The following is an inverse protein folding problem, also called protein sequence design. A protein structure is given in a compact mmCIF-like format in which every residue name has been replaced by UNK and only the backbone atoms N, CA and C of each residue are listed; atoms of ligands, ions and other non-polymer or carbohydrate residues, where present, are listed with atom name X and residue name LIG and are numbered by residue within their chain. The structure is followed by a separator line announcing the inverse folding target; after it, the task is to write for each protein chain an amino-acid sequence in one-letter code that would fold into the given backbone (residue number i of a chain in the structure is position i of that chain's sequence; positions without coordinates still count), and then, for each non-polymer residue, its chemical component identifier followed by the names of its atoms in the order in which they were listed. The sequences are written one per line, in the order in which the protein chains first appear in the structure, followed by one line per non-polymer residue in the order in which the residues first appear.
data_IF_611320306547
#
_entry.id   IF_611320306547
#
_cell.length_a   1.000
_cell.length_b   1.000
_cell.length_c   1.000
_cell.angle_alpha   90.00
_cell.angle_beta   90.00
_cell.angle_gamma   90.00
#
_symmetry.space_group_name_H-M   'P 1'
#
loop_
_entity.id
_entity.type
_entity.pdbx_description
1 polymer ?
#
# COMPACT_ATOMS: atom_id res chain seq x y z
N UNK A 1 5.76 -21.08 0.94
CA UNK A 1 5.20 -19.78 0.82
C UNK A 1 6.00 -19.09 0.25
N UNK A 2 7.27 -18.67 0.91
CA UNK A 2 8.24 -17.67 0.39
C UNK A 2 8.47 -17.63 -0.69
N UNK A 3 9.05 -18.80 -1.44
CA UNK A 3 9.38 -19.14 -2.83
C UNK A 3 8.31 -18.93 -3.90
N UNK A 4 7.29 -19.08 -3.45
CA UNK A 4 5.97 -18.27 -4.74
C UNK A 4 5.39 -16.74 -4.81
N UNK A 5 5.65 -16.66 -3.77
CA UNK A 5 5.67 -14.83 -3.63
C UNK A 5 6.99 -14.34 -3.80
N UNK A 6 8.03 -14.97 -3.69
CA UNK A 6 9.35 -13.87 -4.43
C UNK A 6 9.29 -13.86 -6.17
N UNK A 7 8.38 -15.11 -6.70
CA UNK A 7 8.74 -15.62 -7.92
C UNK A 7 7.82 -14.29 -8.66
N UNK A 8 6.52 -14.59 -7.66
CA UNK A 8 5.29 -13.52 -8.33
C UNK A 8 6.47 -12.12 -8.07
N UNK A 9 6.96 -11.76 -7.15
CA UNK A 9 7.27 -10.26 -7.35
C UNK A 9 8.12 -10.24 -8.26
N UNK A 10 9.19 -11.06 -8.54
CA UNK A 10 9.76 -11.21 -9.47
C UNK A 10 9.51 -11.03 -10.65
N UNK A 11 8.81 -11.74 -10.97
CA UNK A 11 7.78 -11.19 -12.22
C UNK A 11 7.07 -9.83 -12.27
N UNK A 12 6.43 -8.95 -11.34
CA UNK A 12 5.93 -7.97 -11.18
C UNK A 12 6.92 -6.83 -11.49
N UNK A 13 8.10 -7.11 -10.54
CA UNK A 13 9.50 -6.59 -10.97
C UNK A 13 9.71 -5.99 -12.76
N UNK A 14 9.47 -7.29 -13.42
CA UNK A 14 10.15 -7.55 -14.42
C UNK A 14 8.75 -6.90 -15.29
N UNK A 15 7.57 -6.46 -14.81
CA UNK A 15 6.88 -5.23 -15.84
C UNK A 15 5.26 -6.54 -15.93
N UNK A 16 5.92 -7.75 -15.07
CA UNK A 16 4.16 -8.64 -15.17
C UNK A 16 3.09 -7.93 -15.08
N UNK A 17 2.31 -7.62 -15.38
CA UNK A 17 1.12 -6.71 -14.89
C UNK A 17 -0.01 -7.53 -14.37
N UNK A 18 -0.05 -9.17 -14.94
CA UNK A 18 -0.55 -10.29 -14.01
C UNK A 18 0.00 -10.47 -12.85
N UNK A 19 1.28 -10.59 -12.91
CA UNK A 19 1.78 -10.80 -11.34
C UNK A 19 1.74 -10.12 -10.28
N UNK A 20 1.75 -8.79 -10.83
CA UNK A 20 1.20 -7.55 -9.85
C UNK A 20 -0.26 -7.69 -9.40
N UNK A 21 -1.30 -8.30 -10.62
CA UNK A 21 -2.42 -8.40 -10.16
C UNK A 21 -2.89 -9.48 -8.96
N UNK A 22 -1.64 -10.46 -9.33
CA UNK A 22 -2.44 -11.55 -8.04
C UNK A 22 -1.96 -10.68 -6.42
N UNK A 23 -0.55 -10.45 -6.52
CA UNK A 23 -0.26 -9.53 -5.09
C UNK A 23 -1.15 -8.65 -4.84
N UNK A 24 -1.59 -7.68 -5.69
CA UNK A 24 -2.52 -6.75 -5.19
C UNK A 24 -4.15 -7.56 -4.81
N UNK A 25 -4.48 -8.83 -4.77
CA UNK A 25 -5.62 -9.66 -4.38
C UNK A 25 -5.70 -9.90 -3.51
N UNK A 26 -3.86 -10.37 -3.07
CA UNK A 26 -4.12 -11.10 -1.89
C UNK A 26 -3.78 -10.34 -1.03
N UNK A 27 -3.24 -9.20 -1.08
CA UNK A 27 -3.13 -7.96 0.33
C UNK A 27 -4.07 -7.41 0.37
N UNK A 28 -4.96 -6.76 -0.90
CA UNK A 28 -6.36 -5.31 -0.84
C UNK A 28 -6.38 -5.37 0.37
N UNK A 29 -7.53 -6.82 1.04
CA UNK A 29 -7.95 -6.64 2.32
C UNK A 29 -7.29 -6.62 3.31
N UNK A 30 -6.26 -6.69 3.21
CA UNK A 30 -5.32 -6.64 4.63
C UNK A 30 -5.24 -5.37 4.84
N UNK A 31 -4.78 -4.29 3.43
CA UNK A 31 -4.09 -3.34 3.67
C UNK A 31 -5.19 -1.99 3.66
N UNK A 32 -6.74 -2.58 3.23
CA UNK A 32 -7.79 -1.98 3.28
C UNK A 32 -8.44 -1.96 4.89
N UNK A 33 -8.34 -2.67 5.46
CA UNK A 33 -8.94 -3.25 7.02
C UNK A 33 -7.39 -2.52 7.71
N UNK A 34 -6.27 -2.12 7.34
CA UNK A 34 -5.17 -1.69 8.33
C UNK A 34 -5.49 0.25 8.06
N UNK A 35 -6.24 0.55 6.96
CA UNK A 35 -5.87 1.66 6.52
C UNK A 35 -7.27 2.41 7.11
N UNK A 36 -8.57 1.33 7.10
CA UNK A 36 -9.60 1.79 7.82
C UNK A 36 -9.83 1.97 9.53
N UNK A 37 -8.83 1.00 9.78
CA UNK A 37 -8.81 0.99 11.55
C UNK A 37 -7.98 2.35 11.95
N UNK A 38 -7.22 2.84 11.38
CA UNK A 38 -6.49 3.98 11.54
C UNK A 38 -7.17 5.34 11.11
N UNK A 39 -8.36 5.44 10.11
CA UNK A 39 -8.90 6.49 9.52
C UNK A 39 -10.24 6.64 9.56
N UNK A 40 -11.37 5.26 10.48
CA UNK A 40 -12.46 4.87 10.42
C UNK A 40 -13.45 5.68 9.34
N UNK A 41 -13.15 6.27 8.23
CA UNK A 41 -13.92 7.09 7.11
C UNK A 41 -13.80 6.12 5.91
N UNK A 42 -14.99 5.26 5.63
CA UNK A 42 -14.99 4.13 4.80
C UNK A 42 -14.27 5.28 3.17
N UNK A 43 -14.98 6.12 2.56
CA UNK A 43 -13.95 6.64 1.41
C UNK A 43 -12.58 7.29 1.57
N UNK A 44 -12.40 7.97 2.58
CA UNK A 44 -10.80 7.95 3.06
C UNK A 44 -10.18 6.81 2.58
N UNK A 45 -10.13 5.64 3.60
CA UNK A 45 -9.76 4.31 3.57
C UNK A 45 -9.76 3.55 2.18
N UNK A 46 -10.89 3.73 1.50
CA UNK A 46 -10.80 3.37 -0.04
C UNK A 46 -9.83 4.35 -0.92
N UNK A 47 -9.81 5.38 -0.92
CA UNK A 47 -8.83 6.59 -1.80
C UNK A 47 -7.39 6.00 -1.75
N UNK A 48 -7.42 5.56 0.01
CA UNK A 48 -5.88 5.72 0.78
C UNK A 48 -5.28 4.34 -0.01
N UNK A 49 -6.52 3.40 0.53
CA UNK A 49 -5.51 1.86 -0.05
C UNK A 49 -5.85 1.92 -1.81
N UNK A 50 -6.31 2.60 -2.74
CA UNK A 50 -5.90 2.83 -4.13
C UNK A 50 -4.54 3.46 -4.33
N UNK A 51 -4.36 4.91 -3.58
CA UNK A 51 -3.32 5.57 -3.50
C UNK A 51 -2.07 4.41 -3.14
N UNK A 52 -2.28 3.62 -1.91
CA UNK A 52 -0.85 2.58 -1.85
C UNK A 52 -0.75 1.84 -3.01
N UNK A 53 -1.52 1.15 -3.54
CA UNK A 53 -1.71 0.31 -4.82
C UNK A 53 -1.08 1.13 -6.21
N UNK A 54 -1.42 2.11 -6.22
CA UNK A 54 -0.51 2.81 -7.52
C UNK A 54 0.87 3.01 -7.14
N UNK A 55 1.34 3.60 -5.79
CA UNK A 55 2.35 3.97 -5.30
C UNK A 55 3.53 2.47 -5.50
N UNK A 56 2.82 1.79 -4.83
CA UNK A 56 3.36 0.29 -4.97
C UNK A 56 3.69 0.04 -6.56
N UNK A 57 2.85 0.10 -7.58
CA UNK A 57 2.91 -0.21 -8.61
C UNK A 57 3.98 0.47 -9.55
N UNK A 58 3.99 2.21 -8.78
CA UNK A 58 5.27 3.06 -9.77
C UNK A 58 6.64 2.58 -8.79
N UNK A 59 6.23 1.81 -7.84
CA UNK A 59 7.90 1.51 -7.48
C UNK A 59 7.80 0.43 -7.18
N UNK A 60 7.43 -0.63 -7.73
CA UNK A 60 7.49 -1.92 -7.21
C UNK A 60 8.99 -2.40 -8.30
N UNK A 61 9.42 -1.56 -9.63
CA UNK A 61 10.75 -1.88 -9.98
C UNK A 61 11.97 -1.24 -9.13
N UNK A 62 11.92 -0.93 -8.16
CA UNK A 62 13.01 -0.40 -7.63
C UNK A 62 12.52 -1.32 -5.97
N UNK A 63 12.09 -2.21 -5.72
CA UNK A 63 12.07 -3.28 -4.95
C UNK A 63 12.70 -4.06 -4.98
N UNK A 64 13.56 -4.93 -3.99
CA UNK A 64 14.66 -5.78 -3.62
C UNK A 64 13.74 -6.23 -2.46
N UNK A 65 13.66 -8.25 -3.48
CA UNK A 65 13.92 -9.39 -2.37
C UNK A 65 14.85 -9.56 -1.50
N UNK A 66 14.57 -9.67 -0.03
CA UNK A 66 15.77 -9.73 0.80
C UNK A 66 14.93 -10.30 1.97
N UNK A 67 15.29 -9.96 3.03
CA UNK A 67 14.62 -10.24 4.33
C UNK A 67 13.56 -9.74 4.74
N UNK A 68 13.23 -8.47 3.70
CA UNK A 68 11.59 -8.13 4.53
C UNK A 68 10.08 -8.73 3.22
N UNK A 69 9.44 -9.01 4.02
CA UNK A 69 8.60 -9.25 3.07
C UNK A 69 7.85 -8.16 2.17
N UNK A 70 6.96 -8.73 1.44
CA UNK A 70 6.71 -8.11 0.10
C UNK A 70 5.77 -6.97 0.91
N UNK A 71 4.52 -7.71 1.70
CA UNK A 71 3.82 -7.51 2.53
C UNK A 71 4.09 -6.22 3.69
N UNK A 72 4.93 -6.49 3.87
CA UNK A 72 5.89 -5.50 5.15
C UNK A 72 6.44 -3.88 4.15
N UNK A 73 6.80 -4.28 3.02
CA UNK A 73 7.10 -3.07 1.61
C UNK A 73 5.58 -2.30 1.76
N UNK A 74 4.73 -2.90 1.58
CA UNK A 74 3.09 -2.20 1.25
C UNK A 74 2.71 -1.88 2.68
N UNK A 75 2.90 -2.13 3.67
CA UNK A 75 2.51 -1.87 4.99
C UNK A 75 3.32 -0.65 5.43
N UNK A 76 4.25 -0.59 4.81
CA UNK A 76 5.34 0.89 5.07
C UNK A 76 4.37 2.17 4.14
N UNK A 77 4.06 1.46 3.03
CA UNK A 77 3.69 2.68 2.07
C UNK A 77 2.38 3.04 2.65
N UNK A 78 1.30 2.06 3.28
CA UNK A 78 0.47 2.20 3.52
C UNK A 78 0.50 2.98 5.05
N UNK A 79 1.13 3.52 5.79
CA UNK A 79 1.48 3.65 7.24
C UNK A 79 1.68 5.10 6.41
N UNK A 80 2.53 5.55 5.84
CA UNK A 80 3.37 7.23 5.53
C UNK A 80 1.84 7.43 4.99
N UNK A 81 1.23 6.67 3.81
CA UNK A 81 -0.02 7.68 3.61
C UNK A 81 -0.86 8.15 5.23
N UNK A 82 -1.37 6.93 5.41
CA UNK A 82 -2.59 7.30 7.15
C UNK A 82 -1.53 8.78 7.49
N UNK A 83 -0.30 8.65 7.66
CA UNK A 83 0.13 9.30 8.70
C UNK A 83 0.24 11.14 8.06
N UNK A 84 0.47 11.34 6.77
CA UNK A 84 0.41 12.27 5.57
C UNK A 84 -1.42 13.00 5.73
N UNK A 85 -2.12 11.94 5.80
CA UNK A 85 -3.48 12.39 5.51
C UNK A 85 -4.06 12.94 6.89
N UNK A 86 -3.52 12.15 8.08
CA UNK A 86 -3.83 12.62 9.29
C UNK A 86 -3.66 14.10 9.82
N UNK A 87 -2.09 14.17 9.28
CA UNK A 87 -1.44 15.22 9.14
C UNK A 87 -2.24 16.50 8.35
N UNK A 88 -3.07 16.59 7.10
CA UNK A 88 -3.28 17.07 6.63
C UNK A 88 -4.73 17.32 7.47
N UNK A 89 -5.62 16.72 7.50
CA UNK A 89 -7.07 16.35 8.73
C UNK A 89 -6.83 17.92 9.54
N UNK A 90 -5.60 17.29 10.17
CA UNK A 90 -5.23 17.93 11.69
C UNK A 90 -4.97 19.93 10.84
N UNK A 91 -4.39 20.31 10.08
CA UNK A 91 -3.86 21.39 9.76
C UNK A 91 -5.06 22.30 9.49
N UNK A 92 -6.28 21.53 8.50
CA UNK A 92 -7.79 21.93 8.46
C UNK A 92 -8.65 22.30 9.40
N UNK A 93 -8.02 21.89 10.64
CA UNK A 93 -9.08 21.92 11.90
C UNK A 93 -8.50 23.13 12.47
N UNK A 94 -7.42 23.52 12.61
CA UNK A 94 -6.67 24.62 13.26
C UNK A 94 -6.69 26.18 12.35
N UNK A 95 -7.05 26.08 10.98
CA UNK A 95 -7.47 27.48 10.41
C UNK A 95 -8.30 27.97 11.12
N UNK A 96 -8.28 29.24 11.37
CA UNK A 96 -9.69 30.40 12.22
C UNK A 96 -10.41 31.00 11.24
N UNK A 97 -11.36 30.93 11.32
CA UNK A 97 -12.77 31.90 10.66
C UNK A 97 -11.66 33.28 11.04
#
# INVERSE_FOLDING_TARGET
MSSEEERIVREAIAGNQAAFTVLYNEHFDKVYRYVYFRISVRSEAEDITQEVFLKALQAIGSFKWREVPFAAWLFRIAHNLVIDHMRKKSKHKTAPL
#
